data_IF_093130332041
#
_entry.id   IF_093130332041
#
_cell.length_a   1.000
_cell.length_b   1.000
_cell.length_c   1.000
_cell.angle_alpha   90.00
_cell.angle_beta   90.00
_cell.angle_gamma   90.00
#
_symmetry.space_group_name_H-M   'P 1'
#
loop_
_entity.id
_entity.type
_entity.pdbx_description
1 polymer ?
#
# COMPACT_ATOMS: atom_id res chain seq x y z
N UNK A 1 -16.87 10.08 0.15
CA UNK A 1 -15.56 10.13 -0.27
C UNK A 1 -14.44 9.85 1.41
N UNK A 2 -14.97 8.85 2.00
CA UNK A 2 -14.27 8.20 3.70
C UNK A 2 -13.56 6.99 3.21
N UNK A 3 -13.70 6.34 2.68
CA UNK A 3 -13.22 5.02 2.68
C UNK A 3 -11.33 4.89 2.04
N UNK A 4 -11.20 5.90 1.36
CA UNK A 4 -10.40 6.13 0.51
C UNK A 4 -9.13 6.63 2.02
N UNK A 5 -9.38 7.03 2.80
CA UNK A 5 -8.66 7.57 3.77
C UNK A 5 -7.67 6.15 4.77
N UNK A 6 -8.79 5.42 5.41
CA UNK A 6 -8.39 4.42 5.67
C UNK A 6 -7.14 3.49 5.35
N UNK A 7 -7.72 3.11 3.64
CA UNK A 7 -6.64 2.77 2.59
C UNK A 7 -5.68 3.18 2.53
N UNK A 8 -5.38 4.18 2.40
CA UNK A 8 -3.87 5.12 2.15
C UNK A 8 -3.20 5.01 3.70
N UNK A 9 -3.75 4.88 4.55
CA UNK A 9 -3.26 5.15 5.91
C UNK A 9 -2.40 3.86 6.17
N UNK A 10 -3.38 2.70 5.74
CA UNK A 10 -2.83 0.99 5.75
C UNK A 10 -1.59 1.24 4.82
N UNK A 11 -1.69 1.37 3.79
CA UNK A 11 -0.70 1.16 2.52
C UNK A 11 0.72 2.17 3.01
N UNK A 12 0.41 3.08 3.38
CA UNK A 12 1.19 4.45 3.88
C UNK A 12 2.26 3.67 5.06
N UNK A 13 1.68 3.29 5.85
CA UNK A 13 2.07 2.31 7.17
C UNK A 13 3.04 0.96 6.92
N UNK A 14 2.81 0.60 5.57
CA UNK A 14 3.11 -1.18 5.60
C UNK A 14 4.21 -0.53 4.15
N UNK A 15 4.19 0.31 3.69
CA UNK A 15 5.28 1.12 2.69
C UNK A 15 6.48 1.60 3.99
N UNK A 16 6.08 2.17 4.93
CA UNK A 16 6.73 2.93 5.60
C UNK A 16 8.06 1.87 6.36
N UNK A 17 6.89 0.61 6.70
CA UNK A 17 7.53 -0.51 7.45
C UNK A 17 8.23 -1.30 6.71
N UNK A 18 8.28 -1.65 5.90
CA UNK A 18 9.05 -2.71 5.11
C UNK A 18 9.35 -2.37 3.85
N UNK A 19 9.64 -1.43 3.36
CA UNK A 19 9.96 -1.21 1.78
C UNK A 19 11.53 -0.63 2.11
N UNK A 20 12.51 -0.37 1.40
CA UNK A 20 13.27 0.31 1.85
C UNK A 20 13.57 1.48 0.84
N UNK A 21 14.71 2.48 0.96
CA UNK A 21 14.11 4.01 0.67
C UNK A 21 13.83 4.25 -0.38
N UNK A 22 14.41 3.36 -1.68
CA UNK A 22 14.17 3.62 -3.07
C UNK A 22 12.98 3.37 -3.27
N UNK A 23 12.25 2.13 -2.77
CA UNK A 23 10.93 1.45 -3.27
C UNK A 23 10.02 2.63 -1.99
N UNK A 24 9.93 2.81 -0.83
CA UNK A 24 9.74 3.54 -0.28
C UNK A 24 9.07 4.81 -0.85
N UNK A 25 10.67 5.78 -1.27
CA UNK A 25 10.19 6.88 -1.68
C UNK A 25 9.10 6.85 -3.09
N UNK A 26 9.50 6.01 -4.11
CA UNK A 26 8.45 5.77 -5.41
C UNK A 26 7.03 5.37 -5.11
N UNK A 27 6.82 4.90 -3.88
CA UNK A 27 5.90 4.06 -3.54
C UNK A 27 4.56 5.47 -3.06
N UNK A 28 5.24 6.46 -1.90
CA UNK A 28 5.05 7.18 -1.50
C UNK A 28 4.68 8.68 -2.28
N UNK A 29 5.46 8.74 -3.49
CA UNK A 29 5.36 9.93 -4.69
C UNK A 29 3.87 9.35 -4.94
N UNK A 30 3.70 8.15 -5.23
CA UNK A 30 2.27 7.72 -6.30
C UNK A 30 1.29 7.81 -5.38
N UNK A 31 1.44 7.69 -3.46
CA UNK A 31 0.35 7.97 -3.18
C UNK A 31 -0.02 9.29 -2.91
N UNK A 32 1.09 10.17 -3.17
CA UNK A 32 0.77 11.79 -2.73
C UNK A 32 0.31 12.31 -4.06
N UNK A 33 0.60 12.15 -5.08
CA UNK A 33 0.33 12.70 -6.43
C UNK A 33 -1.13 12.96 -6.78
N UNK A 34 -1.49 14.55 -7.07
CA UNK A 34 -2.55 15.15 -7.18
C UNK A 34 -3.04 14.50 -8.35
N UNK A 35 -2.20 14.20 -9.53
CA UNK A 35 -2.71 13.31 -10.70
C UNK A 35 -3.65 12.04 -10.86
N UNK A 36 -3.49 11.40 -9.61
CA UNK A 36 -3.82 9.98 -8.79
C UNK A 36 -3.37 9.19 -9.70
N UNK A 37 -2.05 8.44 -9.30
CA UNK A 37 -1.93 6.78 -9.76
C UNK A 37 -3.53 6.20 -9.73
N UNK A 38 -3.87 5.37 -10.26
CA UNK A 38 -5.00 4.41 -10.06
C UNK A 38 -4.32 3.15 -9.01
N UNK A 39 -5.35 3.16 -8.14
CA UNK A 39 -4.87 2.23 -6.66
C UNK A 39 -4.26 0.86 -6.85
N UNK A 40 -5.08 0.50 -8.49
CA UNK A 40 -4.54 -0.57 -8.48
C UNK A 40 -2.67 -0.97 -9.21
N UNK A 41 -2.57 0.42 -9.35
CA UNK A 41 -0.91 0.54 -9.93
C UNK A 41 -0.30 0.57 -8.73
N UNK A 42 -0.12 1.39 -7.92
CA UNK A 42 0.26 1.12 -6.54
C UNK A 42 0.47 -0.24 -5.68
N UNK A 43 -0.85 -1.22 -5.91
CA UNK A 43 -1.07 -2.34 -5.14
C UNK A 43 -0.34 -3.26 -5.85
N UNK A 44 -0.43 -3.12 -7.26
CA UNK A 44 0.49 -3.91 -7.95
C UNK A 44 2.04 -4.21 -8.00
N UNK A 45 2.56 -2.55 -7.86
CA UNK A 45 3.97 -2.63 -7.69
C UNK A 45 4.23 -2.44 -6.19
N UNK A 46 3.47 -2.43 -5.27
CA UNK A 46 3.93 -2.93 -4.04
C UNK A 46 3.41 -4.41 -3.82
N UNK A 47 2.88 -5.14 -3.91
CA UNK A 47 2.51 -6.49 -4.25
C UNK A 47 3.78 -7.56 -4.88
N UNK A 48 4.23 -6.66 -5.65
CA UNK A 48 5.92 -7.42 -6.70
C UNK A 48 6.73 -7.16 -5.68
N UNK A 49 7.17 -6.61 -4.50
CA UNK A 49 7.95 -6.56 -3.59
C UNK A 49 8.12 -7.50 -2.67
N UNK A 50 6.98 -8.23 -2.18
CA UNK A 50 6.68 -9.76 -1.67
C UNK A 50 6.62 -9.69 -0.32
N UNK A 51 6.75 -8.47 0.20
CA UNK A 51 6.58 -8.11 1.14
C UNK A 51 5.27 -8.50 2.50
N UNK A 52 4.40 -9.21 2.00
CA UNK A 52 3.42 -9.85 2.23
C UNK A 52 4.20 -11.02 3.48
N UNK A 53 5.34 -11.89 2.70
CA UNK A 53 6.12 -12.42 3.71
C UNK A 53 6.65 -12.09 5.10
N UNK A 54 6.75 -10.66 5.53
CA UNK A 54 7.60 -10.03 6.53
C UNK A 54 6.25 -9.43 7.40
N UNK A 55 4.74 -9.71 6.75
CA UNK A 55 3.63 -8.67 7.26
C UNK A 55 3.58 -9.74 8.95
N UNK A 56 2.80 -9.43 9.92
CA UNK A 56 2.22 -10.09 10.82
C UNK A 56 0.91 -10.34 10.36
N UNK A 57 0.03 -11.48 10.89
CA UNK A 57 -0.93 -12.07 10.09
C UNK A 57 -1.90 -11.30 10.44
N UNK A 58 -2.68 -10.24 11.20
CA UNK A 58 -3.23 -9.19 11.39
C UNK A 58 -3.14 -7.80 10.34
N UNK A 59 -1.57 -7.68 10.22
CA UNK A 59 -1.54 -6.57 8.78
C UNK A 59 -1.72 -6.99 7.86
N UNK A 60 -1.40 -8.52 7.22
CA UNK A 60 -1.95 -9.41 6.31
C UNK A 60 -3.44 -9.51 6.04
N UNK A 61 -4.11 -10.03 6.80
CA UNK A 61 -5.51 -9.65 6.97
C UNK A 61 -5.85 -8.60 6.74
N UNK A 62 -5.56 -7.13 7.21
CA UNK A 62 -5.62 -5.87 7.33
C UNK A 62 -5.77 -5.69 5.82
N UNK A 63 -4.46 -5.79 5.07
CA UNK A 63 -4.23 -5.93 3.53
C UNK A 63 -5.04 -6.19 2.75
N UNK A 64 -4.96 -7.36 2.99
CA UNK A 64 -6.08 -8.41 1.67
C UNK A 64 -7.92 -8.03 2.05
N UNK A 65 -8.17 -7.67 3.36
CA UNK A 65 -9.67 -7.52 3.45
C UNK A 65 -9.92 -6.16 3.12
N UNK A 66 -8.86 -4.91 3.37
CA UNK A 66 -9.10 -3.41 2.63
C UNK A 66 -8.29 -2.92 1.72
N UNK A 67 -7.41 -3.29 1.23
CA UNK A 67 -6.78 -2.95 0.26
C UNK A 67 -6.79 -4.26 -1.40
N UNK A 68 -6.83 -5.09 -1.07
CA UNK A 68 -6.88 -6.25 -1.97
C UNK A 68 -8.06 -6.41 -2.88
N UNK A 69 -9.57 -6.50 -1.64
CA UNK A 69 -10.82 -7.02 -1.88
C UNK A 69 -11.67 -5.72 -2.74
N UNK A 70 -10.72 -4.37 -2.25
CA UNK A 70 -11.64 -3.55 -2.81
C UNK A 70 -10.88 -2.70 -4.44
N UNK A 71 -10.55 -3.28 -4.60
CA UNK A 71 -9.97 -3.09 -6.93
C UNK A 71 -10.52 -4.34 -7.46
#
# INVERSE_FOLDING_TARGET
MIKFKQEFEILKNLIEKYCDEEDKKKLLDFLISENGFPNKYIISEFSRLKISSKMTEEELKEYKEKILMCI
#
